data_IF_748174332273
#
_entry.id   IF_748174332273
#
_cell.length_a   1.000
_cell.length_b   1.000
_cell.length_c   1.000
_cell.angle_alpha   90.00
_cell.angle_beta   90.00
_cell.angle_gamma   90.00
#
_symmetry.space_group_name_H-M   'P 1'
#
loop_
_entity.id
_entity.type
_entity.pdbx_description
1 polymer ?
#
# COMPACT_ATOMS: atom_id res chain seq x y z
N UNK A 1 -10.98 9.65 -40.61
CA UNK A 1 -12.14 10.64 -39.94
C UNK A 1 -11.39 10.35 -38.25
N UNK A 2 -10.49 10.94 -38.15
CA UNK A 2 -10.51 11.22 -36.65
C UNK A 2 -11.77 11.93 -35.43
N UNK A 3 -12.37 11.42 -34.80
CA UNK A 3 -13.09 12.10 -33.96
C UNK A 3 -12.39 13.37 -33.24
N UNK A 4 -13.08 14.81 -33.52
CA UNK A 4 -12.87 15.49 -32.87
C UNK A 4 -13.01 15.05 -31.31
N UNK A 5 -11.93 15.36 -30.77
CA UNK A 5 -11.94 15.29 -29.24
C UNK A 5 -12.13 16.59 -28.08
N UNK A 6 -13.47 16.74 -27.93
CA UNK A 6 -13.80 17.91 -26.90
C UNK A 6 -13.12 17.48 -25.58
N UNK A 7 -12.68 18.28 -25.28
CA UNK A 7 -11.75 18.36 -24.20
C UNK A 7 -12.09 19.18 -22.51
N UNK A 8 -12.52 18.69 -21.72
CA UNK A 8 -12.40 19.22 -20.46
C UNK A 8 -12.20 18.81 -19.76
N UNK A 9 -11.07 20.60 -18.87
CA UNK A 9 -10.15 20.07 -18.57
C UNK A 9 -10.36 20.60 -17.20
N UNK A 10 -10.46 20.32 -15.70
CA UNK A 10 -10.20 21.31 -14.60
C UNK A 10 -9.13 21.41 -14.03
N UNK A 11 -8.81 22.56 -13.46
CA UNK A 11 -6.90 22.77 -12.75
C UNK A 11 -7.54 23.04 -11.33
N UNK A 12 -7.21 22.52 -10.33
CA UNK A 12 -7.85 22.69 -9.29
C UNK A 12 -6.50 23.65 -8.68
N UNK A 13 -6.54 24.57 -7.93
CA UNK A 13 -5.62 25.69 -7.52
C UNK A 13 -5.93 25.96 -5.76
N UNK A 14 -5.29 24.98 -5.41
CA UNK A 14 -5.01 25.81 -3.71
C UNK A 14 -4.03 26.87 -3.74
N UNK A 15 -4.97 28.09 -3.14
CA UNK A 15 -4.49 29.28 -3.42
C UNK A 15 -3.85 29.39 -1.15
N UNK A 16 -3.24 28.67 -0.66
CA UNK A 16 -2.72 28.93 0.30
C UNK A 16 -2.23 30.24 0.34
N UNK A 17 -3.22 31.31 1.26
CA UNK A 17 -2.34 32.35 1.67
C UNK A 17 -3.23 33.35 2.66
N UNK A 18 -2.40 33.48 3.58
CA UNK A 18 -1.85 34.97 3.80
C UNK A 18 -0.77 34.90 5.25
N UNK A 19 0.29 35.10 4.88
CA UNK A 19 1.55 35.54 6.18
C UNK A 19 1.88 35.22 6.89
N UNK A 20 2.66 34.70 7.34
CA UNK A 20 4.02 35.18 8.00
C UNK A 20 5.19 34.47 8.13
N UNK A 21 6.68 34.88 7.97
CA UNK A 21 8.02 34.42 7.39
C UNK A 21 8.19 33.31 8.43
N UNK A 22 9.50 32.46 8.21
CA UNK A 22 10.62 32.07 8.69
C UNK A 22 10.57 30.35 8.55
N UNK A 23 11.92 29.85 7.66
CA UNK A 23 11.99 28.28 8.04
C UNK A 23 11.67 27.54 6.65
N UNK A 24 12.54 27.50 5.84
CA UNK A 24 12.67 26.17 4.92
C UNK A 24 13.20 24.90 5.96
N UNK A 25 12.22 24.40 6.66
CA UNK A 25 12.72 22.84 6.82
C UNK A 25 11.79 22.28 5.42
N UNK A 26 13.07 21.33 4.94
CA UNK A 26 13.23 20.19 3.70
C UNK A 26 11.96 19.16 4.16
N UNK A 27 11.00 19.03 3.26
CA UNK A 27 10.11 17.85 3.62
C UNK A 27 10.97 16.77 3.35
N UNK A 28 10.44 16.05 4.57
CA UNK A 28 11.32 14.44 4.51
C UNK A 28 11.08 14.04 3.17
N UNK A 29 11.85 13.22 2.29
CA UNK A 29 11.54 12.48 1.85
C UNK A 29 11.26 11.29 2.40
N UNK A 30 10.83 10.54 2.42
CA UNK A 30 10.30 8.95 2.91
C UNK A 30 11.55 8.03 2.47
N UNK A 31 12.13 8.05 4.46
CA UNK A 31 13.22 6.87 3.76
C UNK A 31 13.33 5.63 3.20
N UNK A 32 14.03 5.21 2.07
CA UNK A 32 13.72 3.89 1.97
C UNK A 32 13.51 2.87 2.81
N UNK A 33 13.08 1.54 3.15
CA UNK A 33 13.09 0.58 4.34
C UNK A 33 14.21 0.94 4.77
N UNK A 34 14.38 0.40 5.84
CA UNK A 34 15.62 0.68 7.22
C UNK A 34 16.05 -0.67 6.27
N UNK A 35 17.70 -0.70 5.68
CA UNK A 35 18.24 -1.81 5.36
C UNK A 35 18.14 -3.12 6.70
N UNK A 36 17.60 -4.00 6.54
CA UNK A 36 17.57 -4.46 7.75
C UNK A 36 19.27 -5.33 7.66
N UNK A 37 19.79 -4.70 8.77
CA UNK A 37 21.43 -5.26 8.78
C UNK A 37 21.41 -6.80 8.88
N UNK A 38 23.03 -7.52 8.77
CA UNK A 38 22.40 -9.10 8.86
C UNK A 38 22.36 -9.30 9.85
N UNK A 39 20.89 -9.58 10.36
CA UNK A 39 20.61 -10.46 11.93
C UNK A 39 21.58 -11.47 12.24
N UNK A 40 22.12 -11.83 12.96
CA UNK A 40 22.95 -12.95 13.15
C UNK A 40 22.05 -14.23 13.01
N UNK A 41 22.88 -15.28 12.37
CA UNK A 41 22.01 -16.55 12.02
C UNK A 41 21.18 -17.15 13.34
N UNK A 42 20.19 -17.73 13.67
CA UNK A 42 19.51 -18.59 13.89
C UNK A 42 19.80 -20.01 13.91
N UNK A 43 19.78 -20.65 14.80
CA UNK A 43 20.77 -22.17 14.06
C UNK A 43 19.70 -23.28 13.67
N UNK A 44 18.40 -22.55 14.53
CA UNK A 44 17.66 -23.81 14.70
C UNK A 44 16.87 -23.97 13.73
N UNK A 45 16.81 -22.83 12.79
CA UNK A 45 15.99 -22.12 11.86
C UNK A 45 16.49 -21.88 10.41
N UNK A 46 15.87 -22.01 9.55
CA UNK A 46 15.81 -22.14 7.95
C UNK A 46 16.05 -20.56 7.66
N UNK A 47 17.12 -19.54 7.59
CA UNK A 47 16.55 -18.06 6.86
C UNK A 47 16.28 -18.04 5.70
N UNK A 48 14.88 -17.96 5.79
CA UNK A 48 14.34 -17.24 4.48
C UNK A 48 14.34 -15.98 4.30
N UNK A 49 14.90 -14.95 4.96
CA UNK A 49 14.82 -13.75 4.20
C UNK A 49 14.02 -12.66 4.79
N UNK A 50 13.64 -11.79 3.83
CA UNK A 50 12.17 -10.66 4.25
C UNK A 50 11.27 -10.18 2.68
N UNK A 51 11.68 -10.69 1.80
CA UNK A 51 10.97 -10.79 0.52
C UNK A 51 9.45 -11.10 0.69
N UNK A 52 8.44 -10.67 0.25
CA UNK A 52 7.30 -10.35 -0.14
C UNK A 52 6.91 -10.56 -1.50
N UNK A 53 5.35 -11.46 -1.77
CA UNK A 53 4.70 -12.55 -1.47
C UNK A 53 5.94 -13.86 -1.40
N UNK A 54 5.67 -14.23 -0.40
CA UNK A 54 6.56 -15.61 0.15
C UNK A 54 6.07 -16.79 0.09
N UNK A 55 6.99 -17.80 -0.27
CA UNK A 55 6.17 -18.86 -0.18
C UNK A 55 6.93 -20.28 -0.63
N UNK A 56 7.28 -21.22 0.30
CA UNK A 56 8.07 -22.38 0.43
C UNK A 56 7.27 -24.15 0.20
N UNK A 57 7.59 -24.57 -0.35
CA UNK A 57 7.41 -26.02 0.08
C UNK A 57 8.51 -26.52 0.62
N UNK A 58 7.86 -27.67 1.58
CA UNK A 58 9.05 -28.07 2.83
C UNK A 58 8.54 -29.56 3.15
N UNK A 59 8.54 -30.44 3.89
CA UNK A 59 8.46 -31.86 4.83
C UNK A 59 8.84 -31.60 5.79
N UNK A 60 8.38 -32.31 6.79
CA UNK A 60 8.28 -32.40 8.18
C UNK A 60 9.51 -33.99 8.29
N UNK A 61 8.51 -34.73 7.36
CA UNK A 61 9.81 -35.85 7.01
C UNK A 61 11.23 -36.23 7.69
N UNK A 62 11.42 -36.54 8.44
CA UNK A 62 12.73 -36.91 8.98
C UNK A 62 13.35 -35.45 9.46
N UNK A 63 12.75 -34.58 9.91
CA UNK A 63 13.26 -33.60 10.45
C UNK A 63 13.37 -33.93 12.31
N UNK A 64 13.82 -33.51 12.61
CA UNK A 64 13.70 -33.23 14.38
C UNK A 64 12.17 -32.96 14.97
N UNK A 65 11.70 -33.59 16.61
CA UNK A 65 10.61 -32.49 17.17
C UNK A 65 11.43 -31.54 18.20
N UNK A 66 11.47 -30.52 17.31
CA UNK A 66 12.15 -29.95 18.22
C UNK A 66 11.19 -28.75 19.60
N UNK A 67 10.01 -28.48 18.75
CA UNK A 67 9.18 -27.50 19.14
C UNK A 67 7.74 -27.69 19.57
N UNK A 68 7.75 -27.77 20.75
CA UNK A 68 6.60 -28.00 21.07
C UNK A 68 6.02 -26.97 22.44
N UNK A 69 5.24 -27.15 23.11
CA UNK A 69 4.10 -26.87 24.18
C UNK A 69 3.30 -25.37 23.73
N UNK A 70 3.12 -25.30 22.67
CA UNK A 70 2.36 -24.32 22.26
C UNK A 70 0.97 -23.61 22.56
N UNK A 71 0.85 -22.64 22.79
CA UNK A 71 -0.38 -22.34 23.50
C UNK A 71 -1.65 -22.44 23.20
N UNK A 72 -1.81 -23.07 21.46
CA UNK A 72 -3.11 -23.81 21.03
C UNK A 72 -2.87 -25.03 20.62
N UNK A 73 -4.53 -25.03 20.32
CA UNK A 73 -4.30 -26.62 19.57
C UNK A 73 -4.14 -27.72 20.93
N UNK A 74 -3.13 -28.87 20.00
CA UNK A 74 -2.51 -29.38 21.16
C UNK A 74 -1.31 -29.74 21.54
N UNK A 75 -0.62 -28.41 21.17
CA UNK A 75 0.43 -27.60 21.54
C UNK A 75 1.86 -27.87 20.35
N UNK A 76 1.49 -28.71 19.69
CA UNK A 76 3.43 -29.07 18.96
C UNK A 76 3.87 -30.35 19.36
N UNK A 77 3.30 -30.89 20.89
CA UNK A 77 4.29 -32.03 21.38
C UNK A 77 4.79 -33.18 21.22
N UNK A 78 4.02 -33.80 20.10
CA UNK A 78 4.03 -34.87 19.28
C UNK A 78 4.72 -35.73 18.17
N UNK A 79 5.32 -34.79 17.42
CA UNK A 79 6.05 -35.13 16.20
C UNK A 79 7.51 -34.08 15.60
N UNK A 80 7.25 -34.41 14.42
CA UNK A 80 8.84 -33.44 13.67
C UNK A 80 7.76 -32.62 12.98
N UNK A 81 8.85 -31.01 13.36
CA UNK A 81 8.67 -29.96 12.80
C UNK A 81 9.74 -29.59 12.04
N UNK A 82 9.33 -28.01 11.54
CA UNK A 82 10.33 -27.42 10.96
C UNK A 82 10.13 -26.26 11.23
N UNK A 83 11.11 -25.02 11.68
CA UNK A 83 11.44 -23.84 12.01
C UNK A 83 11.82 -23.06 10.79
N UNK A 84 11.53 -22.23 10.63
CA UNK A 84 12.13 -20.72 9.73
C UNK A 84 12.29 -19.91 10.84
N UNK A 85 13.02 -18.51 10.09
CA UNK A 85 13.42 -17.79 10.75
C UNK A 85 13.38 -16.62 9.60
N UNK A 86 12.44 -15.63 9.43
CA UNK A 86 11.67 -14.70 8.80
C UNK A 86 11.90 -13.25 9.01
N UNK A 87 12.27 -12.35 8.59
CA UNK A 87 12.63 -11.04 8.67
C UNK A 87 11.74 -9.98 8.45
N UNK A 88 10.53 -9.29 8.95
CA UNK A 88 9.78 -8.09 8.63
C UNK A 88 10.71 -7.29 7.78
N UNK A 89 9.87 -6.88 6.92
CA UNK A 89 10.78 -5.57 5.76
C UNK A 89 10.05 -4.52 6.20
N UNK A 90 9.00 -4.37 6.56
CA UNK A 90 8.46 -2.89 7.20
C UNK A 90 7.67 -3.03 8.32
N UNK A 91 7.04 -2.08 9.12
CA UNK A 91 6.26 -2.22 10.11
C UNK A 91 5.11 -2.28 9.75
N UNK A 92 4.38 -3.26 9.78
CA UNK A 92 3.00 -3.89 8.82
C UNK A 92 2.15 -4.92 9.97
N UNK A 93 0.77 -5.49 9.09
CA UNK A 93 0.30 -6.74 9.92
C UNK A 93 0.56 -7.81 8.09
N UNK A 94 1.15 -9.87 9.06
CA UNK A 94 1.59 -9.96 8.04
C UNK A 94 0.81 -11.11 8.18
N UNK A 95 -0.02 -12.10 7.31
CA UNK A 95 -0.56 -12.98 7.39
C UNK A 95 0.21 -14.37 7.31
N UNK A 96 0.70 -15.26 7.94
CA UNK A 96 1.36 -16.61 7.83
C UNK A 96 0.51 -17.53 7.79
N UNK A 97 0.35 -18.22 6.44
CA UNK A 97 -0.56 -19.24 6.54
C UNK A 97 0.57 -20.70 5.66
N UNK A 98 -0.48 -21.67 5.89
CA UNK A 98 0.30 -22.80 5.71
C UNK A 98 -0.63 -23.44 4.93
N UNK A 99 -1.99 -22.88 4.24
CA UNK A 99 -2.73 -23.00 3.21
C UNK A 99 -2.11 -23.71 1.99
N UNK A 100 -2.77 -24.55 1.38
CA UNK A 100 -1.94 -25.40 0.33
C UNK A 100 -1.10 -26.90 1.02
N UNK A 101 -0.99 -26.98 2.22
CA UNK A 101 -0.69 -28.12 2.67
C UNK A 101 -1.44 -29.33 2.63
N UNK A 102 -0.06 -30.25 2.44
CA UNK A 102 -1.09 -32.02 2.35
C UNK A 102 -1.58 -32.75 4.05
N UNK A 103 -0.56 -31.65 4.59
CA UNK A 103 -0.85 -32.14 6.11
C UNK A 103 -1.89 -31.42 6.91
N UNK A 104 -2.45 -31.88 7.78
CA UNK A 104 -2.98 -31.49 9.30
C UNK A 104 -2.02 -30.49 9.85
N UNK A 105 -1.59 -29.00 9.67
CA UNK A 105 -0.74 -28.01 10.20
C UNK A 105 -1.05 -27.62 11.36
N UNK A 106 0.55 -27.20 12.37
CA UNK A 106 -0.19 -26.27 13.31
C UNK A 106 1.25 -25.44 12.90
N UNK A 107 1.03 -24.08 13.34
CA UNK A 107 1.52 -22.81 13.22
C UNK A 107 2.07 -22.81 14.38
N UNK A 108 3.27 -22.11 14.82
CA UNK A 108 3.88 -21.37 15.92
C UNK A 108 4.49 -20.18 15.44
N UNK A 109 4.65 -18.95 16.24
CA UNK A 109 5.32 -17.55 15.78
C UNK A 109 5.93 -17.43 17.11
N UNK A 110 7.27 -17.19 17.25
CA UNK A 110 8.17 -16.87 18.41
C UNK A 110 8.91 -15.99 17.97
N UNK A 111 9.19 -15.18 18.81
CA UNK A 111 10.32 -14.18 18.80
C UNK A 111 11.40 -14.52 20.01
N UNK A 112 12.26 -13.57 19.81
CA UNK A 112 13.69 -14.04 20.87
C UNK A 112 14.00 -15.23 20.53
N UNK A 113 14.21 -15.90 19.39
CA UNK A 113 15.04 -17.35 18.77
C UNK A 113 14.01 -18.43 19.04
N UNK A 114 14.82 -19.37 18.84
CA UNK A 114 13.91 -20.72 18.80
C UNK A 114 12.65 -20.85 19.79
N UNK A 115 13.31 -20.90 21.16
CA UNK A 115 12.54 -21.25 22.43
C UNK A 115 11.98 -19.94 23.01
N UNK A 116 12.14 -18.76 22.45
CA UNK A 116 11.91 -17.45 22.87
C UNK A 116 10.04 -17.34 23.49
N UNK A 117 9.51 -16.40 23.48
CA UNK A 117 8.43 -15.91 23.60
C UNK A 117 7.28 -16.34 22.40
N UNK A 118 6.44 -17.40 22.45
CA UNK A 118 5.29 -17.14 21.35
C UNK A 118 4.27 -16.51 21.65
N UNK A 119 4.11 -15.78 20.45
CA UNK A 119 3.35 -13.85 20.47
C UNK A 119 2.49 -14.36 19.31
N UNK A 120 2.32 -15.80 18.57
CA UNK A 120 0.91 -16.24 17.93
C UNK A 120 0.95 -17.62 17.34
N UNK A 121 -0.21 -18.08 17.66
CA UNK A 121 0.01 -19.85 17.29
C UNK A 121 -1.38 -20.30 16.73
N UNK A 122 -2.03 -21.13 15.73
CA UNK A 122 -2.94 -21.58 15.40
C UNK A 122 -3.29 -23.09 14.71
N UNK A 123 -4.34 -24.17 14.86
CA UNK A 123 -3.95 -25.23 14.67
C UNK A 123 -4.44 -25.47 13.67
N UNK A 124 -5.96 -25.28 13.52
CA UNK A 124 -6.79 -25.13 12.46
C UNK A 124 -7.23 -23.38 12.02
N UNK A 125 -7.22 -22.92 10.82
CA UNK A 125 -7.49 -21.74 10.48
C UNK A 125 -9.50 -21.23 10.29
N UNK A 126 -9.74 -22.47 9.88
CA UNK A 126 -11.11 -22.54 10.25
C UNK A 126 -11.59 -23.81 10.84
N UNK A 127 -12.85 -24.30 11.17
CA UNK A 127 -13.54 -25.74 11.50
C UNK A 127 -13.27 -26.56 10.46
N UNK A 128 -13.64 -25.97 9.68
CA UNK A 128 -13.56 -26.75 8.02
C UNK A 128 -12.25 -27.00 7.34
N UNK A 129 -11.11 -26.49 8.07
CA UNK A 129 -10.03 -26.14 6.78
C UNK A 129 -9.03 -27.01 7.89
N UNK A 130 -7.70 -27.41 7.35
CA UNK A 130 -7.09 -28.14 8.03
C UNK A 130 -5.32 -27.67 8.21
N UNK A 131 -5.35 -26.10 7.35
CA UNK A 131 -4.76 -25.48 7.99
C UNK A 131 -4.15 -24.41 8.20
N UNK A 132 -3.16 -24.20 9.10
CA UNK A 132 -2.98 -22.73 10.05
C UNK A 132 -2.80 -21.69 9.10
N UNK A 133 -3.13 -20.13 10.02
CA UNK A 133 -3.76 -19.20 10.12
C UNK A 133 -3.17 -18.32 10.76
N UNK A 134 -2.14 -17.35 11.19
CA UNK A 134 -1.75 -16.30 12.07
C UNK A 134 -1.85 -14.74 11.50
N UNK A 135 -2.49 -14.01 12.18
CA UNK A 135 -1.96 -12.80 11.41
C UNK A 135 -1.27 -11.88 13.03
N UNK A 136 -0.28 -11.31 12.39
CA UNK A 136 0.35 -10.27 13.40
C UNK A 136 0.89 -9.46 13.17
N UNK A 137 1.20 -8.33 14.37
CA UNK A 137 1.38 -6.73 13.82
C UNK A 137 3.30 -7.03 14.50
N UNK A 138 4.31 -6.91 13.13
CA UNK A 138 5.68 -6.81 13.17
C UNK A 138 5.85 -5.28 12.80
N UNK A 139 7.32 -4.72 13.43
CA UNK A 139 8.21 -4.01 12.98
C UNK A 139 9.21 -4.08 12.01
N UNK A 140 9.22 -2.94 11.41
CA UNK A 140 10.30 -3.02 10.17
C UNK A 140 11.65 -3.82 11.10
N UNK A 141 12.17 -4.52 10.38
CA UNK A 141 13.14 -5.33 10.70
C UNK A 141 13.50 -6.43 11.98
N UNK A 142 12.36 -6.61 12.60
CA UNK A 142 11.91 -7.25 13.90
C UNK A 142 11.79 -9.03 12.87
N UNK A 143 12.68 -9.75 13.98
CA UNK A 143 12.71 -10.92 13.44
C UNK A 143 12.06 -12.03 14.49
N UNK A 144 11.54 -13.24 13.74
CA UNK A 144 10.45 -13.83 14.10
C UNK A 144 10.72 -15.40 13.58
N UNK A 145 10.64 -16.44 14.55
CA UNK A 145 10.90 -17.81 14.07
C UNK A 145 9.54 -18.47 13.69
N UNK A 146 9.04 -18.76 13.06
CA UNK A 146 8.05 -19.62 12.31
C UNK A 146 8.56 -21.30 11.91
N UNK A 147 6.94 -22.14 13.18
CA UNK A 147 7.10 -22.94 13.69
C UNK A 147 6.41 -24.08 12.66
N UNK A 148 6.48 -24.87 11.89
CA UNK A 148 5.31 -25.29 11.28
C UNK A 148 5.60 -26.77 11.76
N UNK A 149 4.38 -27.28 11.86
CA UNK A 149 4.22 -28.70 12.94
C UNK A 149 2.51 -29.36 12.38
N UNK A 150 2.34 -30.39 13.38
CA UNK A 150 0.77 -30.83 12.88
C UNK A 150 0.46 -31.34 14.46
N UNK A 151 -1.13 -31.91 14.30
CA UNK A 151 -1.13 -31.92 15.84
C UNK A 151 -1.18 -33.50 16.32
N UNK A 152 -0.79 -34.44 15.36
CA UNK A 152 -0.80 -36.08 15.61
C UNK A 152 0.21 -36.23 15.08
N UNK A 153 0.46 -37.75 15.50
CA UNK A 153 1.33 -38.61 14.73
C UNK A 153 1.60 -39.00 13.06
N UNK A 154 0.16 -38.89 12.85
CA UNK A 154 -0.59 -39.02 11.04
C UNK A 154 0.20 -37.52 10.38
N UNK A 155 0.09 -36.69 11.04
CA UNK A 155 0.06 -35.28 10.57
C UNK A 155 1.78 -35.16 10.06
N UNK A 156 2.48 -35.68 9.35
CA UNK A 156 4.08 -35.58 9.26
C UNK A 156 3.84 -35.92 7.79
N UNK A 157 4.35 -34.83 6.70
CA UNK A 157 4.49 -34.80 5.44
C UNK A 157 5.37 -33.55 5.08
N UNK A 158 4.35 -33.24 3.81
CA UNK A 158 4.71 -31.85 2.85
C UNK A 158 4.02 -30.72 3.33
N UNK A 159 4.30 -29.91 3.69
CA UNK A 159 3.76 -28.72 3.84
C UNK A 159 3.93 -27.57 3.03
N UNK A 160 3.13 -26.27 2.68
CA UNK A 160 3.45 -25.31 2.41
C UNK A 160 3.19 -23.99 3.46
N UNK A 161 4.24 -23.34 3.32
CA UNK A 161 4.58 -22.11 4.20
C UNK A 161 4.08 -20.96 3.27
N UNK A 162 3.51 -19.84 3.43
CA UNK A 162 2.98 -18.42 2.92
C UNK A 162 3.43 -17.43 3.73
N UNK A 163 3.99 -16.26 3.32
CA UNK A 163 3.61 -15.10 4.77
C UNK A 163 3.43 -13.97 3.11
N UNK A 164 2.49 -13.65 3.65
CA UNK A 164 1.44 -12.38 2.74
C UNK A 164 1.86 -10.98 3.88
N UNK A 165 2.09 -10.04 3.24
CA UNK A 165 1.98 -8.66 3.58
C UNK A 165 0.29 -7.92 3.48
N UNK A 166 0.49 -6.75 3.73
CA UNK A 166 -0.44 -5.74 3.07
C UNK A 166 0.61 -5.30 1.72
N UNK A 167 -0.38 -5.06 0.31
CA UNK A 167 -0.21 -4.65 -0.34
C UNK A 167 0.42 -2.61 -0.11
N UNK A 168 2.02 -2.14 -0.19
CA UNK A 168 2.49 -1.32 0.31
C UNK A 168 3.24 -0.72 -1.09
N UNK A 169 3.44 -1.17 -2.47
CA UNK A 169 4.22 -0.98 -3.00
C UNK A 169 3.46 -1.03 -4.21
N UNK A 170 2.68 -0.46 -4.93
CA UNK A 170 1.57 -0.62 -5.42
C UNK A 170 1.78 -0.36 -6.88
N UNK A 171 2.72 -0.90 -7.72
CA UNK A 171 3.40 -0.27 -8.97
C UNK A 171 4.76 -1.39 -9.45
N UNK A 172 5.12 -2.53 -8.80
CA UNK A 172 6.16 -3.41 -8.35
C UNK A 172 5.28 -4.32 -9.60
N UNK A 173 4.49 -5.16 -9.84
CA UNK A 173 3.70 -6.46 -10.40
C UNK A 173 3.70 -7.72 -9.60
N UNK A 174 3.60 -6.86 -8.54
CA UNK A 174 3.64 -8.39 -7.03
C UNK A 174 2.15 -8.03 -6.56
N UNK A 175 1.66 -9.03 -6.23
CA UNK A 175 0.65 -9.23 -5.34
C UNK A 175 1.11 -9.81 -4.19
N UNK A 176 1.73 -8.67 -3.31
CA UNK A 176 2.03 -8.59 -1.48
C UNK A 176 1.18 -10.02 -0.56
N UNK A 177 0.15 -9.18 -0.74
CA UNK A 177 -0.82 -10.38 0.14
C UNK A 177 -2.00 -11.23 -0.20
N UNK A 178 -1.79 -11.85 -1.36
CA UNK A 178 -1.70 -12.82 -2.30
C UNK A 178 -3.12 -13.27 -2.92
N UNK A 179 -4.05 -12.27 -2.46
CA UNK A 179 -5.49 -12.08 -2.98
C UNK A 179 -5.95 -12.64 -4.52
N UNK A 180 -4.69 -12.33 -5.19
CA UNK A 180 -5.56 -12.25 -6.96
C UNK A 180 -5.18 -11.23 -7.62
N UNK A 181 -5.41 -10.06 -6.73
CA UNK A 181 -5.13 -8.84 -7.35
C UNK A 181 -3.93 -8.51 -6.85
N UNK A 182 -3.21 -7.15 -8.36
CA UNK A 182 -1.58 -7.21 -8.34
C UNK A 182 -1.91 -5.29 -8.54
N UNK A 183 -0.89 -4.68 -7.64
CA UNK A 183 -1.02 -3.50 -7.89
C UNK A 183 -2.56 -2.41 -7.56
N UNK A 184 -2.34 -1.63 -8.67
CA UNK A 184 -4.13 -0.62 -8.15
C UNK A 184 -4.89 -1.39 -8.64
N UNK A 185 -5.18 -3.01 -9.38
CA UNK A 185 -5.88 -3.53 -9.07
C UNK A 185 -6.73 -4.06 -7.77
N UNK A 186 -5.71 -4.07 -7.09
CA UNK A 186 -6.21 -4.25 -5.70
C UNK A 186 -7.07 -3.70 -4.70
N UNK A 187 -7.63 -3.72 -4.06
CA UNK A 187 -8.91 -3.38 -3.23
C UNK A 187 -7.93 -2.46 -1.88
N UNK A 188 -6.59 -3.24 -1.33
CA UNK A 188 -5.87 -2.86 -0.25
C UNK A 188 -4.75 -1.83 -0.55
N UNK A 189 -4.69 -1.50 -2.28
CA UNK A 189 -3.73 -0.18 -2.45
C UNK A 189 -3.81 0.86 -2.27
N UNK A 190 -3.55 1.23 -1.05
CA UNK A 190 -3.78 2.65 -0.84
C UNK A 190 -3.05 3.69 -0.71
N UNK A 191 -1.85 3.64 -1.82
CA UNK A 191 -0.60 4.43 -1.81
C UNK A 191 -0.82 5.05 -2.64
N UNK A 192 0.42 6.84 -2.48
CA UNK A 192 0.20 7.34 -3.51
C UNK A 192 1.19 7.19 -4.70
N UNK A 193 1.98 5.95 -4.78
CA UNK A 193 2.03 5.18 -6.22
C UNK A 193 1.69 4.27 -7.01
N UNK A 194 -0.07 4.23 -6.55
CA UNK A 194 -0.96 3.91 -7.76
C UNK A 194 -0.81 5.29 -8.99
N UNK A 195 -0.70 4.49 -10.06
CA UNK A 195 -1.07 5.00 -11.20
C UNK A 195 -1.85 5.37 -11.60
N UNK A 196 -2.84 6.09 -11.34
CA UNK A 196 -4.05 6.85 -11.86
C UNK A 196 -3.83 7.68 -13.18
N UNK A 197 -2.58 6.76 -13.97
CA UNK A 197 -2.64 7.11 -15.20
C UNK A 197 -2.58 6.37 -16.69
N UNK A 198 -2.99 4.87 -16.27
CA UNK A 198 -3.48 4.15 -16.99
C UNK A 198 -4.76 4.56 -18.07
N UNK A 199 -5.70 5.41 -16.88
CA UNK A 199 -6.78 5.42 -17.71
C UNK A 199 -6.97 6.93 -18.39
N UNK A 200 -5.70 7.81 -18.27
CA UNK A 200 -5.77 8.83 -18.57
C UNK A 200 -4.69 8.95 -19.72
N UNK A 201 -5.13 9.17 -21.17
CA UNK A 201 -4.32 9.65 -22.19
C UNK A 201 -3.66 10.32 -21.84
N UNK A 202 -1.83 9.69 -22.20
CA UNK A 202 -1.10 10.41 -22.28
C UNK A 202 -0.79 12.16 -22.50
N UNK A 203 -1.39 12.04 -23.91
CA UNK A 203 -1.49 13.54 -24.45
C UNK A 203 -2.03 14.33 -23.22
N UNK A 204 -3.08 13.83 -22.38
CA UNK A 204 -3.88 15.16 -21.05
C UNK A 204 -2.92 15.33 -20.08
N UNK A 205 -2.18 13.45 -19.92
CA UNK A 205 -0.90 13.82 -18.78
C UNK A 205 -0.21 15.81 -19.33
N UNK A 206 0.47 15.46 -20.27
CA UNK A 206 1.38 15.76 -20.50
C UNK A 206 0.93 17.55 -20.07
N UNK A 207 -0.71 17.85 -21.04
CA UNK A 207 -1.50 18.94 -20.98
C UNK A 207 -1.27 19.38 -19.21
N UNK A 208 -1.80 18.34 -18.32
CA UNK A 208 -2.10 18.92 -17.33
C UNK A 208 -0.38 19.31 -16.50
N UNK A 209 0.73 18.97 -16.80
CA UNK A 209 2.11 19.11 -16.67
C UNK A 209 2.53 20.36 -16.92
N UNK A 210 2.27 20.75 -18.26
CA UNK A 210 2.29 21.97 -19.18
C UNK A 210 1.77 23.16 -18.53
N UNK A 211 0.34 23.09 -17.99
CA UNK A 211 -0.68 24.16 -17.32
C UNK A 211 -0.18 24.23 -15.65
N UNK A 212 0.25 23.53 -15.10
CA UNK A 212 1.59 23.66 -13.76
C UNK A 212 2.46 24.88 -14.37
N UNK A 213 3.09 24.44 -15.12
CA UNK A 213 4.29 24.87 -15.61
C UNK A 213 4.00 26.64 -16.00
N UNK A 214 2.69 26.82 -16.95
CA UNK A 214 2.27 28.08 -17.27
C UNK A 214 1.20 28.86 -15.73
N UNK A 215 0.85 28.06 -14.88
CA UNK A 215 0.57 28.85 -13.77
C UNK A 215 1.55 29.38 -13.03
N UNK A 216 2.70 28.51 -12.62
CA UNK A 216 3.83 28.92 -12.03
C UNK A 216 4.41 29.92 -12.78
N UNK A 217 4.73 29.95 -13.93
CA UNK A 217 5.35 30.87 -14.61
C UNK A 217 4.60 32.60 -13.96
N UNK A 218 3.17 32.59 -14.58
CA UNK A 218 2.47 33.53 -14.35
C UNK A 218 2.70 34.23 -12.72
N UNK A 219 2.69 32.88 -11.57
CA UNK A 219 2.55 33.47 -10.34
C UNK A 219 4.07 34.10 -10.27
N UNK A 220 4.78 33.16 -10.72
CA UNK A 220 6.63 34.04 -10.56
C UNK A 220 6.33 35.99 -11.00
N UNK A 221 5.52 36.17 -12.22
CA UNK A 221 5.51 37.16 -12.73
C UNK A 221 4.85 38.46 -12.16
N UNK A 222 3.54 38.08 -11.26
CA UNK A 222 2.69 38.51 -10.82
C UNK A 222 1.45 39.35 -11.31
N UNK A 223 0.51 39.66 -11.56
CA UNK A 223 -0.28 40.84 -12.49
C UNK A 223 -0.99 41.55 -11.88
N UNK A 224 -1.45 42.27 -13.14
CA UNK A 224 -2.46 43.54 -12.58
C UNK A 224 -3.58 43.20 -12.80
N UNK A 225 -4.61 43.27 -12.02
CA UNK A 225 -5.88 42.99 -11.89
C UNK A 225 -6.67 43.81 -11.81
N UNK A 226 -8.39 44.00 -12.05
CA UNK A 226 -8.93 45.25 -12.19
C UNK A 226 -9.20 45.66 -10.41
N UNK A 227 -9.06 44.41 -9.59
CA UNK A 227 -8.98 44.44 -8.11
C UNK A 227 -7.38 45.18 -7.54
N UNK A 228 -6.62 45.44 -8.55
CA UNK A 228 -5.41 46.12 -8.54
C UNK A 228 -4.25 44.82 -8.96
N UNK A 229 -3.11 45.38 -8.15
CA UNK A 229 -1.44 44.61 -8.72
C UNK A 229 -1.98 43.57 -7.50
N UNK A 230 -1.45 42.46 -7.88
CA UNK A 230 -0.90 41.68 -7.37
C UNK A 230 0.76 41.02 -7.67
N UNK A 231 1.56 40.54 -6.36
CA UNK A 231 2.49 40.54 -6.71
C UNK A 231 3.19 39.34 -6.76
N UNK A 232 4.62 38.54 -7.02
CA UNK A 232 4.77 37.56 -7.30
C UNK A 232 4.43 36.31 -5.89
N UNK A 233 3.78 35.59 -6.40
CA UNK A 233 3.49 34.33 -5.44
C UNK A 233 4.29 33.10 -5.59
N UNK A 234 4.72 32.31 -5.02
CA UNK A 234 5.30 31.15 -4.93
C UNK A 234 4.79 30.04 -5.31
N UNK A 235 5.77 29.02 -6.04
CA UNK A 235 5.11 28.65 -6.95
C UNK A 235 4.61 26.99 -6.27
N UNK A 236 3.48 26.60 -7.28
CA UNK A 236 2.55 25.43 -6.99
C UNK A 236 3.46 24.17 -6.93
N UNK A 237 3.30 22.98 -6.63
CA UNK A 237 3.47 21.70 -6.81
C UNK A 237 1.98 21.11 -6.97
N UNK A 238 2.22 19.87 -7.83
CA UNK A 238 0.68 18.86 -8.36
C UNK A 238 0.73 18.25 -6.59
N UNK A 239 -0.66 18.23 -6.26
CA UNK A 239 -0.81 17.57 -5.60
C UNK A 239 -1.74 16.38 -5.49
N UNK A 240 -1.28 15.09 -5.49
CA UNK A 240 -1.95 13.72 -6.02
C UNK A 240 -3.58 14.05 -5.35
N UNK A 241 -3.95 14.25 -4.72
CA UNK A 241 -5.21 14.06 -4.24
C UNK A 241 -6.21 15.02 -4.88
N UNK A 242 -5.31 16.17 -4.83
CA UNK A 242 -6.22 17.50 -6.29
C UNK A 242 -6.33 17.39 -7.37
N UNK A 243 -5.48 16.48 -7.58
CA UNK A 243 -4.91 15.54 -9.12
C UNK A 243 -6.53 15.10 -9.93
N UNK A 244 -6.63 14.34 -8.76
CA UNK A 244 -7.72 13.18 -9.08
C UNK A 244 -8.47 13.55 -9.14
N UNK A 245 -9.08 14.31 -7.66
CA UNK A 245 -10.39 15.26 -7.83
C UNK A 245 -10.84 15.60 -9.21
N UNK A 246 -9.72 16.46 -9.58
CA UNK A 246 -9.55 17.16 -10.86
C UNK A 246 -9.99 16.56 -11.77
N UNK A 247 -9.55 15.57 -12.38
CA UNK A 247 -9.63 14.41 -13.55
C UNK A 247 -11.34 13.89 -13.35
N UNK A 248 -11.09 13.38 -12.10
CA UNK A 248 -12.54 12.94 -11.71
C UNK A 248 -14.18 13.87 -12.54
N UNK A 249 -14.10 14.69 -11.97
CA UNK A 249 -14.61 16.11 -12.05
C UNK A 249 -15.07 16.33 -13.83
N UNK A 250 -13.91 16.09 -14.39
CA UNK A 250 -13.88 16.64 -15.74
C UNK A 250 -13.76 15.64 -16.44
N UNK A 251 -13.97 14.44 -16.19
CA UNK A 251 -14.73 13.16 -16.77
C UNK A 251 -15.73 13.09 -16.40
N UNK A 252 -16.42 13.37 -15.53
CA UNK A 252 -18.08 13.98 -15.07
C UNK A 252 -18.68 14.35 -15.70
N UNK A 253 -18.13 15.52 -16.19
CA UNK A 253 -18.56 16.98 -16.99
C UNK A 253 -18.70 16.43 -18.25
N UNK A 254 -17.63 15.38 -18.86
CA UNK A 254 -17.43 15.08 -20.24
C UNK A 254 -18.74 13.60 -20.64
N UNK A 255 -18.94 13.10 -19.62
CA UNK A 255 -19.74 11.92 -19.63
C UNK A 255 -21.35 12.18 -19.48
N UNK A 256 -21.38 13.02 -18.82
CA UNK A 256 -22.77 13.47 -18.61
C UNK A 256 -23.16 14.71 -19.73
N UNK A 257 -22.21 15.19 -20.25
CA UNK A 257 -22.48 16.88 -21.07
C UNK A 257 -22.82 18.02 -20.08
N UNK A 258 -22.47 17.95 -19.22
CA UNK A 258 -22.28 19.22 -18.39
C UNK A 258 -21.20 19.75 -18.17
N UNK A 259 -21.08 21.53 -17.64
CA UNK A 259 -19.85 22.45 -17.30
C UNK A 259 -20.29 23.16 -16.19
N UNK A 260 -20.01 22.68 -15.20
CA UNK A 260 -20.12 23.42 -13.82
C UNK A 260 -19.39 22.94 -12.99
N UNK A 261 -19.33 23.94 -11.78
CA UNK A 261 -18.67 23.71 -10.45
C UNK A 261 -19.15 22.49 -9.83
N UNK A 262 -20.82 22.44 -9.39
CA UNK A 262 -20.90 21.50 -8.74
C UNK A 262 -21.61 20.13 -9.64
N UNK A 263 -21.10 19.47 -9.19
CA UNK A 263 -21.84 17.66 -9.50
C UNK A 263 -23.38 17.23 -9.81
N UNK A 264 -23.67 16.79 -10.60
CA UNK A 264 -25.16 16.64 -10.69
C UNK A 264 -25.79 16.22 -9.68
N UNK A 265 -25.19 15.39 -9.07
CA UNK A 265 -25.58 14.41 -7.80
C UNK A 265 -25.31 15.58 -6.52
N UNK A 266 -25.07 16.52 -6.85
CA UNK A 266 -24.93 17.86 -5.75
C UNK A 266 -23.70 17.93 -5.02
N UNK A 267 -22.36 17.43 -5.14
CA UNK A 267 -21.25 17.13 -4.54
C UNK A 267 -20.99 18.38 -5.53
N UNK A 268 -20.29 19.28 -4.32
CA UNK A 268 -19.14 20.52 -4.34
C UNK A 268 -17.81 20.41 -4.48
N UNK A 269 -16.65 21.14 -4.77
CA UNK A 269 -15.73 20.89 -4.64
C UNK A 269 -15.01 20.10 -3.22
N UNK A 270 -15.11 20.89 -2.21
CA UNK A 270 -14.93 20.33 -0.88
C UNK A 270 -15.21 18.75 -0.82
N UNK A 271 -16.90 18.25 -1.65
CA UNK A 271 -16.96 17.39 -0.96
C UNK A 271 -16.00 16.44 -2.33
N UNK A 272 -15.57 16.63 -3.44
CA UNK A 272 -15.06 15.74 -4.20
C UNK A 272 -13.63 15.76 -3.98
N UNK A 273 -13.19 16.61 -2.69
CA UNK A 273 -11.49 16.86 -2.42
C UNK A 273 -11.45 15.96 -0.77
N UNK A 274 -12.52 15.86 -0.32
CA UNK A 274 -12.69 14.98 0.85
C UNK A 274 -13.17 12.93 0.24
N UNK A 275 -13.15 13.30 -1.09
CA UNK A 275 -13.40 11.56 -1.75
C UNK A 275 -12.40 11.29 -2.03
N UNK A 276 -11.43 12.04 -2.52
CA UNK A 276 -10.05 12.08 -3.10
C UNK A 276 -9.22 11.86 -1.59
N UNK A 277 -9.38 11.47 -0.67
CA UNK A 277 -8.51 12.07 0.75
C UNK A 277 -7.86 13.17 0.76
N UNK A 278 -8.02 14.58 0.18
CA UNK A 278 -7.43 15.73 0.39
C UNK A 278 -7.85 16.07 1.78
N UNK A 279 -6.36 16.61 2.42
CA UNK A 279 -6.22 16.93 3.98
C UNK A 279 -6.36 18.72 4.21
N UNK A 280 -5.77 19.00 2.96
CA UNK A 280 -5.24 20.04 2.99
C UNK A 280 -5.95 21.60 3.67
N UNK A 281 -5.58 22.51 4.27
CA UNK A 281 -6.65 23.82 4.28
C UNK A 281 -7.15 24.64 3.76
N UNK A 282 -8.07 24.84 3.75
CA UNK A 282 -9.16 26.14 3.38
C UNK A 282 -7.64 27.60 3.21
N UNK A 283 -7.96 28.59 2.09
CA UNK A 283 -9.27 27.99 0.97
C UNK A 283 -8.41 27.44 -0.65
N UNK A 284 -9.68 26.82 -0.84
CA UNK A 284 -9.88 25.87 -1.74
C UNK A 284 -9.89 26.59 -3.00
N UNK A 285 -10.24 26.58 -4.32
CA UNK A 285 -10.20 27.13 -5.42
C UNK A 285 -10.36 26.50 -6.75
N UNK A 286 -11.33 26.41 -7.65
CA UNK A 286 -11.39 25.28 -8.61
C UNK A 286 -11.27 26.73 -10.49
N UNK A 287 -10.78 26.52 -11.18
CA UNK A 287 -10.93 26.62 -12.25
C UNK A 287 -11.48 25.32 -13.60
N UNK A 288 -12.51 25.47 -13.91
CA UNK A 288 -12.78 24.69 -15.30
C UNK A 288 -12.78 25.01 -16.43
N UNK A 289 -12.41 24.34 -17.72
CA UNK A 289 -12.52 25.16 -19.03
C UNK A 289 -12.99 23.81 -19.97
N UNK A 290 -13.60 24.09 -21.17
CA UNK A 290 -14.52 22.95 -21.94
C UNK A 290 -13.86 23.88 -23.38
N UNK A 291 -13.45 23.01 -24.21
CA UNK A 291 -12.79 23.38 -25.79
C UNK A 291 -12.27 22.49 -26.91
N UNK A 292 -11.86 22.60 -27.53
CA UNK A 292 -11.21 21.90 -28.82
C UNK A 292 -9.59 23.15 -28.32
N UNK A 293 -8.67 22.28 -28.55
CA UNK A 293 -7.41 23.15 -28.65
C UNK A 293 -6.60 23.01 -30.01
#
# INVERSE_FOLDING_TARGET
MAPSVLSVLSVLSVVVGLSTACGADEPAVTPPPPECGTNAPIPCALDIGATLPFSVEGSTTGEEDSFGGARCGLGGDTIEDFAFRWTAPADDTYLLTTEGSRIDTFLSVRRDGCFGREIACNDDASPDERHSAVELDLSACETVVIVVDGPSVDAVGDFRLAIRGTEKVCDDGIDEDGDGATDCADPDCFSASCPGDDLWPPPWNDIEWEILTLVNEHRAAGATCISGEQAPAPVLEMDEALRLAARLHSEDMLENDYFDHVSLDGRMLQDRLSGATFTGAAPFGENIARGTR
#
